data_IF_707174445958
#
_entry.id   IF_707174445958
#
_cell.length_a   1.000
_cell.length_b   1.000
_cell.length_c   1.000
_cell.angle_alpha   90.00
_cell.angle_beta   90.00
_cell.angle_gamma   90.00
#
_symmetry.space_group_name_H-M   'P 1'
#
loop_
_entity.id
_entity.type
_entity.pdbx_description
1 polymer ?
#
# COMPACT_ATOMS: atom_id res chain seq x y z
N UNK A 1 1.88 -6.30 1.53
CA UNK A 1 2.77 -5.51 1.38
C UNK A 1 3.38 -5.85 0.07
N UNK A 2 4.83 -4.51 -0.01
CA UNK A 2 5.50 -4.93 -1.76
C UNK A 2 6.21 -5.80 -1.59
N UNK A 3 6.32 -6.41 -2.65
CA UNK A 3 7.08 -8.22 -3.88
C UNK A 3 7.20 -7.67 -5.01
N UNK A 4 7.88 -6.44 -5.30
CA UNK A 4 8.19 -6.36 -6.93
C UNK A 4 8.40 -7.20 -7.57
N UNK A 5 9.33 -7.71 -7.05
CA UNK A 5 10.44 -9.00 -7.64
C UNK A 5 10.20 -10.45 -7.84
N UNK A 6 8.34 -10.41 -7.16
CA UNK A 6 8.09 -11.82 -7.29
C UNK A 6 7.51 -12.52 -8.89
N UNK A 7 7.76 -11.85 -9.57
CA UNK A 7 7.23 -12.09 -10.73
C UNK A 7 8.92 -12.52 -11.57
N UNK A 8 9.65 -11.67 -11.98
CA UNK A 8 10.86 -11.88 -12.00
C UNK A 8 11.51 -12.76 -11.29
N UNK A 9 11.37 -13.48 -10.08
CA UNK A 9 11.97 -14.70 -9.37
C UNK A 9 11.95 -16.12 -10.44
N UNK A 10 10.56 -16.19 -9.74
CA UNK A 10 9.96 -17.45 -10.83
C UNK A 10 10.05 -17.16 -12.65
N UNK A 11 9.79 -16.13 -13.18
CA UNK A 11 10.44 -16.42 -14.25
C UNK A 11 11.38 -16.59 -14.42
N UNK A 12 12.69 -16.33 -13.78
CA UNK A 12 14.32 -16.78 -13.90
C UNK A 12 14.30 -18.07 -13.33
N UNK A 13 13.35 -19.06 -12.90
CA UNK A 13 13.55 -20.16 -12.36
C UNK A 13 13.63 -20.40 -10.81
N UNK A 14 13.72 -19.24 -10.09
CA UNK A 14 14.29 -18.81 -8.71
C UNK A 14 12.26 -19.10 -8.12
N UNK A 15 11.91 -20.16 -8.46
CA UNK A 15 10.77 -20.90 -7.66
C UNK A 15 10.48 -20.28 -6.29
N UNK A 16 11.96 -21.32 -5.77
CA UNK A 16 12.02 -21.59 -4.05
C UNK A 16 12.26 -20.10 -3.19
N UNK A 17 12.76 -19.56 -4.11
CA UNK A 17 13.13 -18.14 -3.12
C UNK A 17 11.78 -17.23 -3.48
N UNK A 18 10.80 -17.61 -4.48
CA UNK A 18 9.51 -16.63 -4.17
C UNK A 18 8.67 -17.12 -3.32
N UNK A 19 8.82 -18.82 -3.10
CA UNK A 19 8.08 -19.25 -1.98
C UNK A 19 8.27 -18.87 -0.84
N UNK A 20 9.83 -18.81 -0.34
CA UNK A 20 10.41 -18.50 0.97
C UNK A 20 10.08 -16.99 1.30
N UNK A 21 10.04 -16.20 0.80
CA UNK A 21 9.25 -14.96 0.28
C UNK A 21 7.60 -14.73 0.87
N UNK A 22 7.34 -15.16 0.10
CA UNK A 22 5.60 -15.65 0.26
C UNK A 22 5.03 -16.51 1.77
N UNK A 23 5.98 -17.27 1.95
CA UNK A 23 5.57 -18.24 3.10
C UNK A 23 5.97 -17.08 4.42
N UNK A 24 7.11 -16.37 3.98
CA UNK A 24 7.72 -15.23 4.78
C UNK A 24 5.84 -14.64 5.76
N UNK A 25 5.79 -13.89 4.22
CA UNK A 25 5.17 -12.63 4.19
C UNK A 25 3.69 -13.00 4.88
N UNK A 26 3.15 -14.30 4.31
CA UNK A 26 1.70 -15.11 4.53
C UNK A 26 1.99 -15.22 6.72
N UNK A 27 3.09 -15.58 6.96
CA UNK A 27 3.63 -16.15 8.70
C UNK A 27 3.63 -15.01 9.17
N UNK A 28 4.18 -13.96 8.59
CA UNK A 28 3.97 -12.43 9.13
C UNK A 28 2.37 -11.79 10.08
N UNK A 29 1.68 -12.57 8.75
CA UNK A 29 0.23 -12.22 8.82
C UNK A 29 -0.14 -11.05 7.60
N UNK A 30 0.63 -10.65 6.77
CA UNK A 30 0.12 -9.89 5.47
C UNK A 30 -0.90 -11.28 4.08
N UNK A 31 -1.90 -10.65 3.72
CA UNK A 31 -2.96 -11.12 3.12
C UNK A 31 -2.30 -10.83 1.43
N UNK A 32 -2.04 -9.89 0.87
CA UNK A 32 -1.89 -9.29 -0.19
C UNK A 32 -0.31 -9.17 -0.56
N UNK A 33 0.02 -9.09 -1.56
CA UNK A 33 1.15 -8.80 -2.24
C UNK A 33 1.56 -8.33 -3.26
N UNK A 34 2.13 -6.52 -3.42
CA UNK A 34 2.29 -6.17 -4.41
C UNK A 34 3.38 -6.58 -5.07
N UNK A 35 3.20 -6.76 -7.06
CA UNK A 35 3.61 -7.28 -7.60
C UNK A 35 3.80 -6.54 -9.11
N UNK A 36 4.74 -6.77 -9.67
CA UNK A 36 5.41 -5.75 -10.91
C UNK A 36 5.14 -6.86 -12.23
N UNK A 37 4.23 -6.29 -13.05
CA UNK A 37 4.15 -7.69 -14.17
C UNK A 37 5.00 -7.68 -14.92
N UNK A 38 5.55 -6.27 -15.60
CA UNK A 38 6.87 -5.94 -16.26
C UNK A 38 8.02 -4.57 -15.09
N UNK A 39 8.91 -4.72 -15.57
CA UNK A 39 9.84 -3.50 -15.18
C UNK A 39 11.09 -3.97 -16.17
N UNK A 40 11.21 -3.65 -17.60
CA UNK A 40 12.58 -3.86 -18.38
C UNK A 40 13.57 -3.01 -18.02
N UNK A 41 14.54 -3.07 -18.12
CA UNK A 41 16.28 -2.44 -18.00
C UNK A 41 16.03 -1.60 -16.07
N UNK A 42 15.02 -1.98 -15.40
CA UNK A 42 15.03 -1.63 -13.99
C UNK A 42 15.99 -1.14 -12.98
N UNK A 43 17.69 -2.09 -13.64
CA UNK A 43 18.53 -1.75 -13.06
C UNK A 43 18.40 -3.03 -11.91
N UNK A 44 17.25 -3.12 -10.65
CA UNK A 44 17.82 -3.75 -9.60
C UNK A 44 16.53 -5.13 -10.48
N UNK A 45 15.77 -4.99 -11.15
CA UNK A 45 15.45 -6.28 -11.88
C UNK A 45 15.03 -5.77 -13.18
N UNK A 46 15.11 -7.23 -14.07
CA UNK A 46 14.81 -6.55 -15.58
C UNK A 46 14.13 -8.06 -16.29
N UNK A 47 12.56 -7.39 -16.02
CA UNK A 47 11.11 -7.89 -16.42
C UNK A 47 11.03 -8.19 -17.55
N UNK A 48 11.13 -9.03 -18.91
CA UNK A 48 9.90 -8.26 -19.81
C UNK A 48 8.66 -8.62 -19.62
N UNK A 49 7.87 -7.81 -20.82
CA UNK A 49 6.04 -8.11 -20.53
C UNK A 49 5.87 -10.01 -21.16
N UNK A 50 7.11 -10.31 -21.88
CA UNK A 50 6.39 -11.64 -22.18
C UNK A 50 6.67 -12.30 -20.72
N UNK A 51 8.15 -12.35 -20.24
CA UNK A 51 8.94 -13.30 -19.25
C UNK A 51 7.79 -12.93 -18.11
N UNK A 52 7.23 -11.14 -17.62
CA UNK A 52 6.13 -11.43 -16.64
C UNK A 52 4.52 -12.25 -16.97
N UNK A 53 3.85 -12.09 -18.72
CA UNK A 53 2.96 -12.70 -18.43
C UNK A 53 3.42 -14.14 -18.52
N UNK A 54 4.52 -15.28 -18.76
CA UNK A 54 4.48 -16.57 -18.87
C UNK A 54 5.06 -16.73 -17.03
N UNK A 55 5.25 -16.34 -16.08
CA UNK A 55 5.62 -16.15 -15.02
C UNK A 55 3.89 -15.99 -14.07
N UNK A 56 3.17 -15.02 -14.41
CA UNK A 56 1.89 -15.24 -13.66
C UNK A 56 1.29 -16.17 -13.27
N UNK A 57 0.99 -16.83 -13.74
CA UNK A 57 0.15 -18.24 -13.43
C UNK A 57 0.76 -19.00 -12.47
N UNK A 58 2.09 -19.38 -13.08
CA UNK A 58 2.45 -20.12 -11.18
C UNK A 58 2.70 -19.04 -10.32
N UNK A 59 2.61 -17.97 -9.95
CA UNK A 59 2.63 -17.13 -9.29
C UNK A 59 1.65 -16.75 -8.47
N UNK A 60 0.59 -16.87 -9.23
CA UNK A 60 -0.73 -17.01 -8.83
C UNK A 60 -1.36 -18.26 -7.90
N UNK A 61 -0.74 -18.97 -8.46
CA UNK A 61 -0.65 -20.58 -7.52
C UNK A 61 0.18 -20.51 -6.36
N UNK A 62 1.39 -20.02 -6.80
CA UNK A 62 1.77 -20.39 -5.05
C UNK A 62 1.37 -19.37 -3.86
N UNK A 63 1.27 -18.08 -4.48
CA UNK A 63 0.48 -16.97 -4.04
C UNK A 63 -1.17 -17.90 -2.85
N UNK A 64 -1.50 -18.63 -3.88
CA UNK A 64 -2.67 -18.85 -3.29
C UNK A 64 -2.29 -20.06 -2.36
N UNK A 65 -1.32 -20.92 -2.91
CA UNK A 65 -1.38 -22.35 -1.56
C UNK A 65 -0.36 -21.47 -0.82
N UNK A 66 -0.40 -20.28 -0.43
CA UNK A 66 0.09 -19.90 1.02
C UNK A 66 -1.11 -18.88 1.78
N UNK A 67 -2.91 -18.67 1.16
CA UNK A 67 -3.62 -18.12 1.45
C UNK A 67 -3.46 -16.37 1.15
N UNK A 68 -2.52 -16.33 0.05
CA UNK A 68 -2.51 -14.62 -0.64
C UNK A 68 -3.22 -14.53 -1.52
N UNK A 69 -3.16 -13.38 -1.63
CA UNK A 69 -4.28 -12.16 -2.46
C UNK A 69 -2.58 -11.65 -3.64
N UNK A 70 -2.52 -11.52 -4.74
CA UNK A 70 -2.22 -10.67 -5.72
C UNK A 70 -2.51 -9.48 -6.44
N UNK A 71 -1.63 -7.84 -5.83
CA UNK A 71 -2.33 -6.84 -6.48
C UNK A 71 -1.09 -7.04 -7.50
N UNK A 72 -1.29 -6.76 -8.99
CA UNK A 72 -0.54 -6.93 -10.19
C UNK A 72 -0.78 -5.89 -10.67
N UNK A 73 1.00 -5.30 -10.59
CA UNK A 73 0.78 -4.15 -11.16
C UNK A 73 1.25 -4.41 -12.85
N UNK A 74 0.13 -3.95 -14.24
CA UNK A 74 0.31 -4.50 -15.56
C UNK A 74 1.72 -3.60 -16.23
N UNK A 75 1.60 -2.24 -15.92
CA UNK A 75 2.59 -1.50 -16.39
C UNK A 75 2.95 -0.87 -15.34
N UNK A 76 4.15 -1.29 -15.23
CA UNK A 76 5.08 -0.57 -13.81
C UNK A 76 6.63 0.34 -14.68
N UNK A 77 6.88 -0.18 -15.28
CA UNK A 77 7.49 0.99 -16.27
C UNK A 77 7.46 0.67 -18.08
N UNK A 78 7.13 1.57 -18.78
CA UNK A 78 6.80 1.65 -20.03
C UNK A 78 7.84 2.49 -20.86
N UNK A 79 9.32 2.37 -20.07
CA UNK A 79 10.52 3.08 -20.72
C UNK A 79 10.66 4.11 -21.50
N UNK A 80 9.15 5.32 -22.05
CA UNK A 80 9.17 5.90 -22.56
C UNK A 80 10.89 6.92 -22.31
N UNK A 81 11.08 7.46 -21.16
CA UNK A 81 12.45 7.81 -21.43
C UNK A 81 13.40 7.19 -22.26
N UNK A 82 13.79 6.30 -22.68
CA UNK A 82 14.28 5.37 -23.19
C UNK A 82 14.22 5.05 -24.87
N UNK A 83 13.23 6.00 -25.15
CA UNK A 83 12.89 5.60 -26.47
C UNK A 83 11.92 4.58 -26.87
N UNK A 84 12.01 3.58 -26.12
CA UNK A 84 11.81 2.26 -25.97
C UNK A 84 9.59 2.12 -26.12
N UNK A 85 9.36 3.47 -26.14
CA UNK A 85 7.71 3.05 -25.67
C UNK A 85 7.39 2.99 -26.93
N UNK A 86 6.37 2.02 -26.73
CA UNK A 86 5.64 1.22 -28.50
C UNK A 86 4.21 1.39 -28.23
N UNK A 87 3.82 2.09 -27.90
CA UNK A 87 2.16 3.17 -27.63
C UNK A 87 1.60 2.32 -27.37
N UNK A 88 0.11 3.19 -27.70
CA UNK A 88 -1.17 2.50 -26.74
C UNK A 88 -1.47 1.16 -27.20
N UNK A 89 -1.37 0.98 -28.36
CA UNK A 89 -1.97 -0.56 -28.58
C UNK A 89 -0.57 -1.68 -27.63
N UNK A 90 0.33 -1.50 -27.87
CA UNK A 90 1.29 -1.96 -27.23
C UNK A 90 0.79 -2.01 -25.28
N UNK A 91 -0.11 -0.97 -24.62
CA UNK A 91 -0.19 -0.61 -23.55
C UNK A 91 -1.49 -1.46 -23.34
N UNK A 92 -2.50 -1.25 -24.53
CA UNK A 92 -3.68 -1.93 -24.13
C UNK A 92 -3.93 -3.62 -24.15
N UNK A 93 -2.64 -4.37 -25.16
CA UNK A 93 -2.48 -5.51 -25.12
C UNK A 93 -1.96 -6.33 -23.72
N UNK A 94 -0.91 -5.35 -23.39
CA UNK A 94 -0.27 -5.70 -21.92
C UNK A 94 -1.37 -5.55 -20.71
N UNK A 95 -2.09 -4.81 -20.75
CA UNK A 95 -3.29 -4.57 -19.90
C UNK A 95 -4.57 -6.06 -20.02
N UNK A 96 -4.65 -6.43 -21.06
CA UNK A 96 -5.77 -7.44 -21.33
C UNK A 96 -5.55 -8.47 -20.80
N UNK A 97 -3.98 -9.03 -21.36
CA UNK A 97 -3.30 -10.33 -21.29
C UNK A 97 -3.21 -10.28 -19.88
N UNK A 98 -2.41 -9.48 -18.87
CA UNK A 98 -2.21 -9.33 -17.49
C UNK A 98 -3.95 -9.57 -16.74
N UNK A 99 -4.84 -8.69 -17.01
CA UNK A 99 -6.17 -8.48 -16.65
C UNK A 99 -6.60 -9.80 -16.85
N UNK A 100 -6.31 -10.50 -18.21
CA UNK A 100 -7.28 -12.09 -18.13
C UNK A 100 -6.62 -13.29 -17.59
N UNK A 101 -4.93 -13.26 -17.18
CA UNK A 101 -4.64 -13.85 -16.28
C UNK A 101 -4.83 -13.72 -14.79
N UNK A 102 -4.64 -12.54 -14.56
CA UNK A 102 -5.40 -12.13 -13.36
C UNK A 102 -6.96 -12.50 -12.67
N UNK A 103 -7.77 -12.44 -13.68
CA UNK A 103 -9.44 -12.72 -13.40
C UNK A 103 -9.36 -14.31 -13.48
N UNK A 104 -8.64 -15.32 -14.25
CA UNK A 104 -8.43 -16.27 -14.06
C UNK A 104 -7.98 -16.94 -12.94
N UNK A 105 -7.19 -16.14 -12.12
CA UNK A 105 -6.51 -16.81 -11.30
C UNK A 105 -7.71 -16.75 -9.83
N UNK A 106 -8.26 -16.41 -9.86
CA UNK A 106 -9.47 -15.77 -8.77
C UNK A 106 -8.75 -15.38 -6.97
N UNK A 107 -7.32 -15.01 -7.18
CA UNK A 107 -6.32 -14.65 -5.68
C UNK A 107 -5.76 -13.09 -6.58
N UNK A 108 -6.39 -12.21 -7.06
CA UNK A 108 -5.52 -11.37 -7.84
C UNK A 108 -6.47 -9.68 -8.21
N UNK A 109 -6.17 -9.08 -7.75
CA UNK A 109 -6.53 -7.56 -8.25
C UNK A 109 -5.56 -7.02 -8.92
N UNK A 110 -5.98 -5.94 -9.71
CA UNK A 110 -5.43 -5.24 -10.65
C UNK A 110 -4.79 -3.90 -10.70
N UNK A 111 -3.54 -3.27 -10.95
CA UNK A 111 -3.26 -2.02 -11.03
C UNK A 111 -2.43 -2.19 -12.49
N UNK A 112 -3.35 -1.30 -13.09
CA UNK A 112 -2.88 -0.69 -15.07
C UNK A 112 -1.53 -0.40 -14.43
N UNK A 113 -0.85 1.09 -14.02
CA UNK A 113 0.21 1.51 -14.03
C UNK A 113 0.40 1.69 -12.22
N UNK A 114 2.11 2.13 -12.12
CA UNK A 114 2.44 2.21 -10.82
C UNK A 114 2.66 3.32 -10.88
N UNK A 115 3.42 4.23 -11.00
CA UNK A 115 3.31 5.85 -11.02
C UNK A 115 2.88 6.57 -12.01
N UNK A 116 1.58 6.59 -12.76
CA UNK A 116 1.51 7.66 -14.02
C UNK A 116 2.27 8.68 -14.40
N UNK A 117 2.42 9.50 -12.93
CA UNK A 117 3.33 10.71 -13.22
C UNK A 117 5.05 10.46 -12.97
N UNK A 118 5.35 9.27 -13.32
CA UNK A 118 6.96 9.53 -13.44
C UNK A 118 6.74 9.30 -14.90
N UNK A 119 8.24 10.08 -14.86
CA UNK A 119 8.91 10.17 -16.25
C UNK A 119 8.97 8.96 -17.06
N UNK A 120 9.09 7.85 -16.39
CA UNK A 120 9.09 6.23 -17.42
C UNK A 120 7.43 6.14 -17.89
N UNK A 121 6.77 6.69 -17.64
CA UNK A 121 5.26 6.44 -17.66
C UNK A 121 4.24 7.30 -17.71
N UNK A 122 5.47 9.00 -18.45
CA UNK A 122 4.15 10.13 -18.15
C UNK A 122 3.11 9.93 -19.24
N UNK A 123 3.19 9.17 -20.37
CA UNK A 123 1.86 9.09 -21.45
C UNK A 123 0.40 8.23 -20.47
N UNK A 124 1.21 7.77 -19.23
CA UNK A 124 -0.03 7.35 -18.68
C UNK A 124 -0.54 8.25 -17.63
N UNK A 125 -0.31 9.35 -17.39
CA UNK A 125 -0.77 10.47 -16.49
C UNK A 125 -2.42 11.35 -17.60
N UNK A 126 -3.24 10.62 -18.06
CA UNK A 126 -4.13 11.01 -18.07
C UNK A 126 -5.27 10.40 -18.17
N UNK A 127 -6.12 10.90 -17.64
CA UNK A 127 -7.25 10.23 -17.52
C UNK A 127 -8.26 9.52 -18.72
N UNK A 128 -8.16 10.23 -19.98
CA UNK A 128 -8.80 9.68 -20.46
C UNK A 128 -8.06 8.26 -21.45
N UNK A 129 -6.78 8.08 -21.06
CA UNK A 129 -6.24 6.95 -21.74
C UNK A 129 -6.73 5.59 -20.84
N UNK A 130 -6.26 6.09 -19.63
CA UNK A 130 -6.48 5.10 -18.38
C UNK A 130 -7.72 4.28 -18.36
N UNK A 131 -9.21 5.39 -18.77
CA UNK A 131 -10.64 4.76 -19.22
C UNK A 131 -10.43 3.83 -20.09
N UNK A 132 -9.65 3.71 -20.85
CA UNK A 132 -9.49 3.35 -22.54
C UNK A 132 -8.64 1.75 -22.01
N UNK A 133 -7.51 1.82 -21.24
CA UNK A 133 -7.13 0.74 -21.19
C UNK A 133 -8.13 0.18 -19.82
N UNK A 134 -8.68 0.71 -19.12
CA UNK A 134 -9.70 0.09 -17.78
C UNK A 134 -10.61 -1.04 -18.77
N UNK A 135 -10.75 -0.56 -20.06
CA UNK A 135 -12.16 -1.32 -21.47
C UNK A 135 -11.36 -2.71 -21.23
N UNK A 136 -10.28 -2.42 -21.46
CA UNK A 136 -9.64 -4.38 -22.09
C UNK A 136 -9.60 -5.16 -20.53
N UNK A 137 -9.55 -4.28 -19.29
CA UNK A 137 -9.96 -5.30 -18.30
C UNK A 137 -11.39 -6.21 -18.07
N UNK A 138 -11.02 -7.65 -17.86
CA UNK A 138 -12.65 -8.15 -17.30
C UNK A 138 -13.62 -7.43 -16.60
N UNK A 139 -14.67 -7.06 -16.42
CA UNK A 139 -15.29 -6.34 -15.73
C UNK A 139 -15.75 -6.94 -14.25
N UNK A 140 -15.38 -7.76 -14.12
CA UNK A 140 -15.48 -8.80 -12.78
C UNK A 140 -14.23 -8.72 -11.79
N UNK A 141 -13.29 -8.05 -12.61
CA UNK A 141 -12.10 -8.06 -12.16
C UNK A 141 -11.60 -7.01 -11.10
N UNK A 142 -11.49 -6.44 -10.07
CA UNK A 142 -11.11 -5.36 -9.13
C UNK A 142 -9.82 -4.82 -9.85
N UNK A 143 -9.96 -3.58 -10.07
CA UNK A 143 -8.87 -2.84 -10.78
C UNK A 143 -8.62 -1.20 -10.11
N UNK A 144 -7.33 -0.75 -9.88
CA UNK A 144 -7.05 0.66 -9.78
C UNK A 144 -6.30 0.94 -10.88
N UNK A 145 -6.41 2.45 -11.43
CA UNK A 145 -5.73 3.13 -12.50
C UNK A 145 -3.71 3.38 -12.29
N UNK A 146 -3.56 3.46 -10.76
CA UNK A 146 -2.73 3.65 -10.36
C UNK A 146 -2.32 4.49 -9.59
N UNK A 147 -1.32 5.10 -8.87
CA UNK A 147 -0.99 5.73 -7.97
C UNK A 147 -1.03 7.29 -8.36
N UNK A 148 -1.80 8.10 -8.00
CA UNK A 148 -2.21 9.78 -8.11
C UNK A 148 -0.85 10.54 -7.31
N UNK A 149 -0.26 11.41 -7.95
CA UNK A 149 0.69 11.90 -7.42
C UNK A 149 0.49 12.55 -5.75
N UNK A 150 0.56 12.19 -5.53
CA UNK A 150 0.70 12.83 -3.82
C UNK A 150 -1.13 12.39 -3.40
N UNK A 151 -1.55 12.89 -2.78
CA UNK A 151 -3.18 13.29 -2.13
C UNK A 151 -4.16 13.96 -3.23
N UNK A 152 -3.54 14.74 -3.95
CA UNK A 152 -4.52 15.66 -4.96
C UNK A 152 -5.10 15.69 -6.48
N UNK A 153 -4.52 14.33 -6.20
CA UNK A 153 -5.85 13.86 -7.74
C UNK A 153 -6.80 12.59 -7.53
N UNK A 154 -8.09 13.56 -7.53
CA UNK A 154 -9.46 12.55 -7.15
C UNK A 154 -9.44 12.10 -8.89
N UNK A 155 -8.94 12.90 -9.81
CA UNK A 155 -9.15 12.47 -11.27
C UNK A 155 -8.32 11.01 -11.80
N UNK A 156 -7.22 10.51 -10.81
CA UNK A 156 -6.68 9.07 -11.10
C UNK A 156 -6.83 8.50 -10.16
N UNK A 157 -7.91 8.84 -9.35
CA UNK A 157 -8.79 7.84 -8.40
C UNK A 157 -9.58 6.67 -9.15
N UNK A 158 -9.11 6.69 -10.45
CA UNK A 158 -10.32 5.80 -11.05
C UNK A 158 -10.28 3.99 -10.68
N UNK A 159 -11.45 3.27 -11.32
CA UNK A 159 -11.19 1.68 -11.11
C UNK A 159 -12.09 1.35 -10.18
N UNK A 160 -12.42 0.79 -9.62
CA UNK A 160 -13.44 -0.25 -8.60
C UNK A 160 -12.59 0.24 -6.90
N UNK A 161 -11.37 -0.10 -6.90
CA UNK A 161 -10.86 1.04 -5.82
C UNK A 161 -9.41 1.81 -6.52
N UNK A 162 -9.13 2.88 -5.20
CA UNK A 162 -8.11 3.55 -5.64
C UNK A 162 -6.74 3.51 -4.99
N UNK A 163 -5.75 3.84 -5.80
CA UNK A 163 -4.33 3.61 -5.12
C UNK A 163 -3.73 5.12 -5.45
N UNK A 164 -3.09 5.55 -4.01
CA UNK A 164 -2.25 6.57 -3.59
C UNK A 164 -0.78 6.04 -3.50
N UNK A 165 0.29 7.12 -3.52
CA UNK A 165 0.93 7.39 -2.76
C UNK A 165 1.22 8.90 -2.14
N UNK A 166 1.27 8.42 -0.40
CA UNK A 166 0.93 9.25 0.17
C UNK A 166 2.25 10.18 0.39
N UNK A 167 2.77 11.42 0.29
CA UNK A 167 3.80 12.27 0.22
C UNK A 167 4.43 11.27 1.31
N UNK A 168 5.60 11.47 1.21
CA UNK A 168 7.13 10.54 1.93
C UNK A 168 7.92 12.15 2.68
N UNK A 169 7.73 13.09 2.20
CA UNK A 169 8.63 13.86 2.84
C UNK A 169 8.19 14.49 3.92
N UNK A 170 9.55 14.91 4.76
CA UNK A 170 9.04 15.53 6.20
C UNK A 170 9.31 14.62 7.24
N UNK A 171 9.65 15.09 8.85
CA UNK A 171 9.00 14.15 9.70
C UNK A 171 8.51 12.97 9.74
N UNK A 172 8.73 11.74 10.61
CA UNK A 172 8.05 10.74 10.58
C UNK A 172 6.58 10.58 10.83
N UNK A 173 6.38 11.16 11.57
CA UNK A 173 5.01 11.69 12.25
C UNK A 173 4.26 12.59 11.58
N UNK A 174 4.66 13.09 10.90
CA UNK A 174 4.04 14.25 9.68
C UNK A 174 3.72 13.24 8.34
N UNK A 175 4.75 12.01 8.14
CA UNK A 175 4.29 11.53 6.84
C UNK A 175 3.19 10.49 7.40
N UNK A 176 3.05 10.19 8.72
CA UNK A 176 2.14 9.23 9.18
C UNK A 176 0.47 9.32 9.36
N UNK A 177 0.82 11.04 9.82
CA UNK A 177 -0.53 11.86 9.79
C UNK A 177 -0.80 12.58 8.52
N UNK A 178 -0.01 12.02 7.42
CA UNK A 178 -1.04 12.32 6.24
C UNK A 178 -1.87 11.42 5.44
N UNK A 179 -1.83 10.27 6.08
CA UNK A 179 -2.90 9.34 5.69
C UNK A 179 -4.11 9.38 5.85
N UNK A 180 -4.78 10.37 6.55
CA UNK A 180 -5.73 11.36 6.75
C UNK A 180 -6.31 11.76 5.61
N UNK A 181 -5.47 12.10 4.55
CA UNK A 181 -6.01 12.34 3.26
C UNK A 181 -6.50 11.23 2.47
N UNK A 182 -6.28 10.33 3.07
CA UNK A 182 -6.64 8.81 2.41
C UNK A 182 -8.19 8.59 2.65
N UNK A 183 -8.49 9.17 3.74
CA UNK A 183 -9.77 8.71 4.18
C UNK A 183 -11.39 9.86 3.55
N UNK A 184 -10.18 11.09 3.47
CA UNK A 184 -11.11 12.33 2.66
C UNK A 184 -11.23 11.80 1.33
N UNK A 185 -10.09 10.74 0.23
CA UNK A 185 -10.29 10.75 -1.01
C UNK A 185 -11.36 9.40 -1.11
N UNK A 186 -11.27 8.57 -0.18
CA UNK A 186 -11.95 7.47 -0.08
C UNK A 186 -13.61 8.01 0.45
N UNK A 187 -14.20 9.11 1.52
CA UNK A 187 -15.32 9.45 1.20
C UNK A 187 -15.58 10.31 -0.29
N UNK A 188 -14.73 11.33 -0.47
CA UNK A 188 -14.86 11.68 -1.95
C UNK A 188 -15.54 11.27 -3.33
N UNK A 189 -14.86 10.00 -2.91
CA UNK A 189 -14.66 8.95 -4.02
C UNK A 189 -16.23 7.77 -3.95
N UNK A 190 -16.16 7.55 -2.72
CA UNK A 190 -17.47 6.15 -2.69
C UNK A 190 -16.27 5.08 -2.61
N UNK A 191 -14.47 5.02 -2.71
CA UNK A 191 -14.28 3.53 -2.77
C UNK A 191 -13.25 3.37 -1.58
N UNK A 192 -12.84 2.29 -1.59
CA UNK A 192 -11.98 1.86 -0.87
C UNK A 192 -10.49 2.26 -1.54
N UNK A 193 -9.50 2.84 -1.03
CA UNK A 193 -8.53 3.67 -1.35
C UNK A 193 -7.40 2.98 -0.17
N UNK A 194 -6.03 2.64 -0.99
CA UNK A 194 -5.02 1.82 -0.69
C UNK A 194 -3.87 2.66 -1.09
N UNK A 195 -2.70 3.21 0.51
CA UNK A 195 -1.61 3.91 -0.08
C UNK A 195 -0.89 2.60 -0.12
N UNK A 196 -0.12 2.32 -1.05
CA UNK A 196 0.74 1.20 -1.71
C UNK A 196 1.64 1.39 -1.70
N UNK A 197 2.18 2.89 -1.57
CA UNK A 197 3.99 2.78 -1.17
C UNK A 197 4.22 3.94 -0.34
N UNK A 198 3.71 3.44 1.16
CA UNK A 198 4.02 4.70 2.03
C UNK A 198 5.35 4.86 2.71
N UNK A 199 5.81 5.13 4.18
CA UNK A 199 7.14 4.88 4.51
C UNK A 199 7.87 3.93 4.14
N UNK A 200 8.76 3.46 3.42
CA UNK A 200 9.53 2.22 3.51
C UNK A 200 10.30 1.58 4.77
N UNK A 201 10.58 0.51 4.98
CA UNK A 201 11.32 -0.05 5.72
C UNK A 201 12.65 -0.22 5.22
N UNK A 202 13.49 0.03 5.86
CA UNK A 202 15.35 0.33 5.29
C UNK A 202 16.18 -0.18 6.65
N UNK A 203 17.17 -0.44 6.45
CA UNK A 203 18.25 -0.73 7.42
C UNK A 203 18.89 0.81 7.68
N UNK A 204 19.14 1.94 6.77
CA UNK A 204 19.52 2.76 6.64
C UNK A 204 18.26 3.91 6.23
N UNK A 205 17.23 4.84 7.41
CA UNK A 205 16.55 5.32 7.57
C UNK A 205 17.08 6.88 6.22
N UNK A 206 16.19 7.33 5.73
CA UNK A 206 16.17 9.01 4.94
C UNK A 206 15.46 9.66 5.84
N UNK A 207 15.52 11.14 5.20
CA UNK A 207 14.84 12.22 5.26
C UNK A 207 13.32 12.11 4.78
N UNK A 208 13.62 11.26 3.83
CA UNK A 208 12.26 11.25 2.87
C UNK A 208 11.12 10.06 2.70
N UNK A 209 12.22 8.86 2.69
CA UNK A 209 11.35 7.80 2.10
C UNK A 209 11.51 6.41 2.85
N UNK A 210 12.20 6.68 3.46
CA UNK A 210 12.83 5.19 4.06
C UNK A 210 13.00 5.64 5.89
N UNK A 211 12.63 4.53 6.58
CA UNK A 211 12.18 4.88 8.08
C UNK A 211 13.11 3.76 8.63
N UNK A 212 13.47 3.29 9.68
CA UNK A 212 14.05 1.72 10.74
C UNK A 212 13.51 1.81 12.01
N UNK A 213 12.28 2.47 12.22
CA UNK A 213 12.20 3.15 13.36
C UNK A 213 10.72 2.01 13.60
N UNK A 214 10.62 0.72 14.57
CA UNK A 214 9.30 -0.22 14.63
C UNK A 214 7.87 0.61 14.97
N UNK A 215 8.32 1.48 15.43
CA UNK A 215 7.72 2.07 16.24
C UNK A 215 6.65 3.15 15.11
N UNK A 216 7.30 3.74 14.58
CA UNK A 216 6.67 4.58 12.74
C UNK A 216 5.85 3.39 12.59
N UNK A 217 6.13 2.22 11.85
CA UNK A 217 5.14 0.92 11.18
C UNK A 217 4.06 0.41 12.00
N UNK A 218 4.05 0.68 13.20
CA UNK A 218 3.07 0.09 14.43
C UNK A 218 2.13 1.18 14.29
N UNK A 219 2.59 2.88 14.35
CA UNK A 219 1.66 3.79 13.91
C UNK A 219 0.86 3.66 12.62
N UNK A 220 1.61 3.15 11.79
CA UNK A 220 1.16 3.41 10.31
C UNK A 220 0.14 2.07 10.21
N UNK A 221 0.46 0.89 10.97
CA UNK A 221 -0.90 -0.22 11.00
C UNK A 221 -1.84 0.36 11.68
N UNK A 222 -1.95 1.25 12.91
CA UNK A 222 -2.86 1.56 13.37
C UNK A 222 -3.94 2.44 12.55
N UNK A 223 -3.15 3.27 11.97
CA UNK A 223 -3.27 4.51 11.30
C UNK A 223 -4.62 3.94 10.30
N UNK A 224 -3.86 3.10 9.63
CA UNK A 224 -4.61 2.08 8.67
C UNK A 224 -6.20 2.05 9.12
N UNK A 225 -6.00 1.11 10.37
CA UNK A 225 -7.72 0.60 10.15
C UNK A 225 -8.48 1.77 11.55
N UNK A 226 -8.12 2.82 11.56
CA UNK A 226 -8.89 3.86 11.87
C UNK A 226 -9.33 4.73 11.38
N UNK A 227 -8.51 4.69 9.75
CA UNK A 227 -9.12 5.63 8.81
C UNK A 227 -9.95 4.64 7.74
N UNK A 228 -9.83 3.10 7.78
CA UNK A 228 -11.18 2.21 7.18
C UNK A 228 -10.62 2.39 5.90
N UNK A 229 -8.83 2.21 5.65
CA UNK A 229 -8.34 2.36 4.53
C UNK A 229 -7.33 1.03 4.00
N UNK A 230 -6.85 0.88 2.94
CA UNK A 230 -5.88 -0.26 2.52
C UNK A 230 -4.21 0.70 2.79
N UNK A 231 -3.06 -0.16 3.53
CA UNK A 231 -1.98 0.68 3.75
C UNK A 231 -1.16 -0.96 3.23
N UNK A 232 0.32 -0.44 3.06
CA UNK A 232 0.87 -1.00 2.26
C UNK A 232 1.89 -1.71 3.13
N UNK A 233 2.59 -2.27 3.66
CA UNK A 233 4.10 -2.35 4.38
C UNK A 233 5.02 -2.19 3.14
N UNK A 234 5.68 -1.11 3.18
CA UNK A 234 6.86 -1.01 1.92
C UNK A 234 7.95 -0.93 2.58
N UNK A 235 8.72 -1.97 1.65
CA UNK A 235 10.17 -2.65 2.22
C UNK A 235 10.88 -2.24 1.30
N UNK A 236 11.90 -0.87 1.19
CA UNK A 236 12.52 -0.74 0.18
C UNK A 236 13.97 -1.88 -0.34
N UNK A 237 14.32 -2.48 0.66
CA UNK A 237 15.56 -3.39 0.66
C UNK A 237 15.18 -4.68 0.40
N UNK A 238 13.44 -4.73 0.38
CA UNK A 238 12.64 -6.13 -0.13
C UNK A 238 12.07 -6.01 -1.59
N UNK A 239 12.45 -5.26 -2.55
CA UNK A 239 12.09 -5.01 -3.22
C UNK A 239 12.01 -6.00 -4.73
N UNK A 240 13.58 -6.53 -4.50
CA UNK A 240 13.66 -7.95 -5.38
C UNK A 240 12.80 -8.79 -4.65
N UNK A 241 11.78 -8.67 -4.07
CA UNK A 241 11.64 -10.25 -3.34
C UNK A 241 12.42 -10.82 -2.05
N UNK A 242 13.09 -10.20 -1.69
CA UNK A 242 14.21 -10.88 -0.75
C UNK A 242 13.72 -11.14 0.58
N UNK A 243 14.07 -11.96 1.46
CA UNK A 243 13.82 -12.34 2.86
C UNK A 243 14.18 -10.96 3.43
N UNK A 244 13.41 -10.24 4.42
CA UNK A 244 14.34 -9.11 4.60
C UNK A 244 14.93 -9.73 6.13
N UNK A 245 15.73 -8.54 6.10
CA UNK A 245 16.79 -8.58 6.79
C UNK A 245 16.29 -8.75 8.69
N UNK A 246 16.75 -8.44 9.68
CA UNK A 246 16.55 -8.26 11.30
C UNK A 246 15.42 -6.90 11.00
N UNK A 247 15.91 -5.62 10.61
CA UNK A 247 15.02 -4.56 10.74
C UNK A 247 13.96 -4.17 10.62
N UNK A 248 14.18 -5.11 8.80
CA UNK A 248 12.47 -5.36 8.52
C UNK A 248 11.63 -5.70 9.12
N UNK A 249 12.09 -6.95 9.56
CA UNK A 249 11.15 -8.41 10.39
C UNK A 249 10.72 -7.43 11.24
N UNK A 250 11.45 -6.67 11.81
CA UNK A 250 11.06 -5.77 13.36
C UNK A 250 9.75 -5.47 12.77
N UNK A 251 9.83 -4.06 11.52
CA UNK A 251 9.20 -3.31 11.10
C UNK A 251 8.00 -3.62 10.52
N UNK A 252 7.80 -4.74 9.68
CA UNK A 252 6.81 -5.37 9.68
C UNK A 252 6.13 -6.02 10.58
N UNK A 253 6.52 -6.54 11.65
CA UNK A 253 6.32 -7.34 12.99
C UNK A 253 5.35 -6.01 13.89
N UNK A 254 5.82 -5.01 14.01
CA UNK A 254 5.30 -4.23 13.91
C UNK A 254 4.09 -3.09 13.35
N UNK A 255 4.02 -3.41 12.25
CA UNK A 255 2.89 -2.92 11.54
C UNK A 255 2.02 -3.75 11.41
N UNK A 256 1.75 -5.26 11.36
CA UNK A 256 0.90 -6.22 11.54
C UNK A 256 0.33 -6.03 13.41
N UNK A 257 1.22 -6.19 14.16
CA UNK A 257 1.11 -5.69 15.55
C UNK A 257 -0.24 -4.06 15.51
N UNK A 258 0.23 -3.05 14.97
CA UNK A 258 -0.37 -2.01 14.65
C UNK A 258 -1.80 -2.08 14.25
N UNK A 259 -2.01 -2.91 13.07
CA UNK A 259 -3.00 -2.86 12.73
C UNK A 259 -3.92 -3.90 13.26
N UNK A 260 -3.50 -4.73 13.66
CA UNK A 260 -4.23 -5.64 15.31
C UNK A 260 -5.07 -5.32 15.46
N UNK A 261 -4.62 -3.83 16.47
CA UNK A 261 -5.14 -3.22 17.75
C UNK A 261 -6.17 -2.70 17.39
N UNK A 262 -7.18 -2.41 16.19
CA UNK A 262 -8.43 -2.40 16.35
C UNK A 262 -8.85 -3.54 15.71
N UNK A 263 -10.19 -4.26 16.04
CA UNK A 263 -10.30 -6.10 15.80
C UNK A 263 -10.84 -5.36 14.27
N UNK A 264 -10.68 -6.92 13.48
CA UNK A 264 -11.43 -6.92 12.13
C UNK A 264 -12.99 -6.33 11.78
N UNK A 265 -13.52 -6.85 12.67
CA UNK A 265 -15.00 -6.79 12.86
C UNK A 265 -15.03 -5.48 12.96
N UNK A 266 -14.92 -4.68 12.94
CA UNK A 266 -15.03 -2.73 13.23
C UNK A 266 -14.56 -2.42 12.24
N UNK A 267 -15.94 -1.76 11.38
CA UNK A 267 -15.01 -0.51 10.56
C UNK A 267 -15.46 0.72 11.53
N UNK A 268 -13.83 1.78 11.73
CA UNK A 268 -14.51 2.79 12.57
C UNK A 268 -13.98 3.85 11.52
N UNK A 269 -15.15 5.29 12.34
CA UNK A 269 -15.59 6.23 11.49
C UNK A 269 -14.70 7.38 12.25
N UNK A 270 -14.00 8.13 11.48
CA UNK A 270 -12.62 8.62 12.37
C UNK A 270 -14.07 10.28 12.46
N UNK A 271 -13.80 10.75 13.96
CA UNK A 271 -14.95 11.90 14.50
C UNK A 271 -14.32 12.97 14.61
N UNK A 272 -12.81 12.98 15.11
CA UNK A 272 -12.01 13.84 15.20
C UNK A 272 -10.67 13.37 14.99
N UNK A 273 -10.24 15.08 14.09
CA UNK A 273 -8.43 14.98 13.51
C UNK A 273 -8.01 16.45 14.01
N UNK A 274 -7.77 16.58 15.15
CA UNK A 274 -6.46 17.48 15.58
C UNK A 274 -5.14 17.66 15.27
N UNK A 275 -4.84 18.06 14.01
CA UNK A 275 -3.97 18.11 13.85
C UNK A 275 -3.22 19.35 14.58
N UNK A 276 -1.96 19.00 15.48
CA UNK A 276 -0.99 20.08 15.70
C UNK A 276 -0.67 20.62 14.77
N UNK A 277 -1.53 22.18 14.45
CA UNK A 277 -0.30 22.92 13.45
C UNK A 277 1.24 23.44 13.36
N UNK A 278 1.81 22.65 13.05
CA UNK A 278 3.46 22.73 12.49
C UNK A 278 3.68 22.10 13.49
N UNK A 279 3.43 21.00 14.24
CA UNK A 279 4.02 20.28 14.88
C UNK A 279 4.02 18.88 14.68
N UNK A 280 5.23 18.10 14.59
CA UNK A 280 5.58 16.50 13.99
C UNK A 280 4.52 15.67 14.82
N UNK A 281 3.59 15.42 14.74
CA UNK A 281 2.29 14.80 15.38
C UNK A 281 0.92 14.85 15.14
N UNK A 282 0.01 14.42 15.62
CA UNK A 282 -1.40 14.07 15.89
C UNK A 282 -2.17 13.75 16.47
N UNK A 283 -3.43 14.32 16.97
CA UNK A 283 -4.73 12.79 17.76
C UNK A 283 -5.55 12.70 16.49
N UNK A 284 -5.33 11.64 16.62
CA UNK A 284 -6.72 10.98 15.75
C UNK A 284 -7.71 10.07 16.54
N UNK A 285 -8.88 10.38 16.33
CA UNK A 285 -10.20 9.80 17.17
C UNK A 285 -10.81 9.01 16.11
N UNK A 286 -11.52 7.71 16.54
CA UNK A 286 -12.57 7.34 15.72
C UNK A 286 -13.37 6.35 16.92
N UNK A 287 -14.51 6.49 16.21
CA UNK A 287 -15.90 5.08 17.00
C UNK A 287 -16.46 4.29 16.07
N UNK A 288 -16.89 3.16 16.72
CA UNK A 288 -17.66 2.35 16.32
C UNK A 288 -18.47 1.40 17.10
N UNK A 289 -19.74 1.82 17.05
CA UNK A 289 -20.44 1.13 17.82
C UNK A 289 -20.66 1.91 19.41
N UNK A 290 -20.25 0.98 20.07
CA UNK A 290 -19.93 0.98 21.82
C UNK A 290 -18.53 1.73 22.06
N UNK A 291 -17.63 1.93 21.23
CA UNK A 291 -15.99 1.58 21.22
C UNK A 291 -15.13 2.92 20.73
N UNK A 292 -14.69 3.32 21.05
CA UNK A 292 -13.63 4.89 20.26
C UNK A 292 -12.04 4.11 20.82
N UNK A 293 -11.41 4.53 19.38
CA UNK A 293 -9.94 4.46 19.75
C UNK A 293 -9.38 5.78 19.51
N UNK A 294 -8.41 6.18 20.51
CA UNK A 294 -7.37 7.57 20.01
C UNK A 294 -6.33 7.29 19.46
N UNK A 295 -5.26 7.55 18.64
CA UNK A 295 -4.11 7.40 18.32
C UNK A 295 -3.48 8.46 18.26
N UNK A 296 -2.29 8.85 19.50
CA UNK A 296 -1.49 10.33 19.38
C UNK A 296 -0.26 9.73 19.10
N UNK A 297 0.40 10.80 18.19
CA UNK A 297 1.60 10.71 17.38
C UNK A 297 2.93 11.85 18.08
N UNK A 298 3.96 11.34 17.77
CA UNK A 298 4.67 12.39 18.47
C UNK A 298 4.67 13.24 19.46
N UNK A 299 5.17 14.36 19.65
CA UNK A 299 5.14 15.03 21.01
C UNK A 299 3.69 15.46 21.19
N UNK A 300 2.40 14.78 20.36
CA UNK A 300 1.04 14.96 20.74
C UNK A 300 0.65 14.08 21.40
N UNK A 301 1.57 12.76 22.14
CA UNK A 301 1.39 11.79 23.42
C UNK A 301 1.60 12.69 24.41
N UNK A 302 2.05 13.74 24.77
CA UNK A 302 2.01 14.86 26.22
C UNK A 302 0.67 15.64 25.93
N UNK A 303 0.12 15.73 25.00
CA UNK A 303 -1.28 16.49 25.38
C UNK A 303 -2.54 16.02 25.64
N UNK A 304 -2.75 15.04 26.21
CA UNK A 304 -3.55 13.86 26.25
C UNK A 304 -4.61 13.48 25.41
N UNK A 305 -5.01 12.35 25.61
CA UNK A 305 -6.34 11.67 24.47
C UNK A 305 -7.71 13.19 24.70
N UNK A 306 -8.05 12.69 23.60
CA UNK A 306 -9.63 13.83 23.39
C UNK A 306 -10.76 13.14 22.74
N UNK A 307 -11.30 12.53 23.45
CA UNK A 307 -12.83 12.17 23.32
C UNK A 307 -13.96 12.76 22.81
N UNK A 308 -14.20 12.21 21.81
CA UNK A 308 -15.35 12.50 21.09
C UNK A 308 -16.41 13.00 21.89
N UNK A 309 -17.88 14.05 21.99
CA UNK A 309 -18.88 14.12 23.05
C UNK A 309 -19.38 12.99 23.62
N UNK A 310 -19.70 12.57 24.45
CA UNK A 310 -20.34 11.91 25.69
C UNK A 310 -19.53 10.72 25.69
N UNK A 311 -17.97 10.26 25.55
CA UNK A 311 -17.30 9.48 25.80
C UNK A 311 -16.25 10.23 26.98
N UNK A 312 -15.46 9.00 27.65
CA UNK A 312 -15.29 9.15 29.37
C UNK A 312 -14.42 8.17 29.20
N UNK A 313 -13.48 8.18 30.18
CA UNK A 313 -12.85 6.98 31.00
C UNK A 313 -12.06 6.20 30.37
N UNK A 314 -10.73 6.43 29.25
CA UNK A 314 -10.03 5.78 27.81
C UNK A 314 -8.83 4.93 28.75
N UNK A 315 -8.76 4.07 28.28
CA UNK A 315 -7.57 2.95 29.05
C UNK A 315 -6.44 3.09 27.51
N UNK A 316 -5.52 3.23 28.22
CA UNK A 316 -4.12 3.03 27.11
C UNK A 316 -3.97 1.46 27.09
N UNK A 317 -4.06 1.72 25.69
CA UNK A 317 -3.66 -0.38 25.06
C UNK A 317 -2.10 -0.34 24.98
N UNK A 318 -1.81 0.57 23.30
CA UNK A 318 -0.33 0.38 23.81
C UNK A 318 0.59 2.13 23.80
N UNK A 319 1.28 1.68 23.87
CA UNK A 319 2.42 2.55 24.53
C UNK A 319 3.69 2.44 24.01
N UNK A 320 4.36 3.07 22.73
CA UNK A 320 5.82 2.90 22.08
C UNK A 320 6.31 4.13 21.82
N UNK A 321 7.44 4.72 21.31
CA UNK A 321 8.46 5.64 21.20
C UNK A 321 7.33 6.89 20.84
N UNK A 322 6.85 7.50 20.97
CA UNK A 322 6.41 8.36 20.32
C UNK A 322 4.30 8.14 19.55
N UNK A 323 3.92 7.55 20.31
CA UNK A 323 2.89 6.58 19.94
C UNK A 323 2.54 5.97 20.88
N UNK A 324 1.04 6.26 21.15
CA UNK A 324 0.23 5.96 22.25
C UNK A 324 -1.23 5.46 21.83
N UNK A 325 -1.70 4.58 22.11
CA UNK A 325 -3.16 3.91 21.61
C UNK A 325 -4.30 3.93 22.65
N UNK A 326 -5.12 4.86 22.73
CA UNK A 326 -6.33 4.91 23.74
C UNK A 326 -7.65 4.05 23.32
N UNK A 327 -8.17 3.18 24.50
CA UNK A 327 -9.81 2.98 23.64
C UNK A 327 -10.81 3.44 24.96
N UNK A 328 -11.90 3.75 24.82
CA UNK A 328 -13.00 4.04 25.69
C UNK A 328 -14.24 2.59 25.42
N UNK A 329 -15.28 2.40 25.87
CA UNK A 329 -16.54 2.31 25.80
C UNK A 329 -17.55 3.85 26.42
N UNK A 330 -18.36 3.33 25.43
CA UNK A 330 -19.35 4.12 26.07
C UNK A 330 -20.63 3.59 27.21
#
# INVERSE_FOLDING_TARGET
MTAFGLADLVAHGRETDARTFIAWAGNTGFNVLRVLAMIPNGGWLNLSPADGRRALPRLFTIAREHGMYVQIVALANTNERSGRYRGEPFLREQVREVGRLCAQAGNCVLELANEPYHGSQASLDQPALMRRLQQEVPKALPVAWGAARGDESHEMAGGTFAVVHVRRSGDRWSRIARMRSLAALSAATGKFVVDNEPIGAAEAPDRGRRDSAPEAFFAQGVMSRLLDVGSTFHCEDCLPARVPGPVQRECAGAFIEGFRIVPEDVSPTIVDVAAADGASGGVFSATSGDRAWSLLLGESTAAGVRWPRGWSGGKRIAHKPGVEVWTAAR
#
